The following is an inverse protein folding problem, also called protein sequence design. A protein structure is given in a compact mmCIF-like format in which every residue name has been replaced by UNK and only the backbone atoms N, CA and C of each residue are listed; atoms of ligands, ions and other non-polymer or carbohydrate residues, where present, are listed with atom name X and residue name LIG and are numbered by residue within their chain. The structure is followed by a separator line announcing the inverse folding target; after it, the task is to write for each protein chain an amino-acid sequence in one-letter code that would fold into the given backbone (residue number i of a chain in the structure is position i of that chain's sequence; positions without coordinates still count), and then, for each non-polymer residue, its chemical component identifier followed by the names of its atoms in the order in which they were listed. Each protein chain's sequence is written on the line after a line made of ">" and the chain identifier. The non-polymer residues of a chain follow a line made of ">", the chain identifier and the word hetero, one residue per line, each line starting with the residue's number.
data_IF_718242342678
#
_entry.id   IF_718242342678
#
_cell.length_a   1.000
_cell.length_b   1.000
_cell.length_c   1.000
_cell.angle_alpha   90.00
_cell.angle_beta   90.00
_cell.angle_gamma   90.00
#
_symmetry.space_group_name_H-M   'P 1'
#
loop_
_entity.id
_entity.type
_entity.pdbx_description
1 polymer ?
#
# COMPACT_ATOMS: atom_id res chain seq x y z
N UNK A 1 -51.27 43.44 33.57
CA UNK A 1 -51.14 42.29 33.25
C UNK A 1 -50.78 41.39 31.95
N UNK A 2 -51.63 41.50 31.58
CA UNK A 2 -52.11 40.82 29.92
C UNK A 2 -50.98 41.28 29.13
N UNK A 3 -50.63 43.03 29.20
CA UNK A 3 -49.58 43.40 28.15
C UNK A 3 -48.33 43.39 28.53
N UNK A 4 -48.01 43.45 30.20
CA UNK A 4 -46.85 43.38 30.90
C UNK A 4 -46.52 42.05 30.71
N UNK A 5 -47.03 40.84 30.63
CA UNK A 5 -46.36 39.54 30.28
C UNK A 5 -46.35 39.33 29.09
N UNK A 6 -47.26 40.20 28.13
CA UNK A 6 -47.05 40.12 26.38
C UNK A 6 -45.13 40.67 26.02
N UNK A 7 -45.01 41.79 26.45
CA UNK A 7 -44.03 42.75 26.59
C UNK A 7 -42.41 41.96 27.43
N UNK A 8 -42.74 40.92 28.17
CA UNK A 8 -41.59 40.60 29.28
C UNK A 8 -41.73 38.94 28.40
N UNK A 9 -42.30 38.31 27.24
CA UNK A 9 -42.00 37.15 26.86
C UNK A 9 -41.44 37.43 25.51
N UNK A 10 -42.06 38.87 24.94
CA UNK A 10 -41.23 39.15 23.93
C UNK A 10 -39.48 39.79 24.15
N UNK A 11 -39.57 40.24 25.39
CA UNK A 11 -38.18 40.33 25.86
C UNK A 11 -37.40 38.57 26.14
N UNK A 12 -37.76 38.06 26.89
CA UNK A 12 -37.48 36.68 26.79
C UNK A 12 -37.08 35.64 25.52
N UNK A 13 -37.80 36.51 24.23
CA UNK A 13 -37.47 35.41 23.46
C UNK A 13 -36.63 36.36 22.31
N UNK A 14 -36.06 37.35 22.59
CA UNK A 14 -35.24 38.22 21.96
C UNK A 14 -33.78 37.58 22.86
N UNK A 15 -33.59 37.31 23.80
CA UNK A 15 -32.59 36.93 24.74
C UNK A 15 -32.54 35.08 24.34
N UNK A 16 -33.45 34.67 24.30
CA UNK A 16 -33.68 33.12 23.74
C UNK A 16 -33.13 33.29 22.08
N UNK A 17 -33.42 34.14 21.05
CA UNK A 17 -32.83 34.08 19.80
C UNK A 17 -31.23 34.42 20.05
N UNK A 18 -30.67 34.87 20.76
CA UNK A 18 -29.92 35.37 20.89
C UNK A 18 -28.67 34.29 21.57
N UNK A 19 -29.42 32.91 22.05
CA UNK A 19 -28.35 32.40 22.90
C UNK A 19 -28.01 32.73 24.44
N UNK A 20 -28.46 33.42 24.59
CA UNK A 20 -28.01 33.77 25.81
C UNK A 20 -28.10 32.95 27.05
N UNK A 21 -29.11 32.58 27.34
CA UNK A 21 -29.07 31.48 29.01
C UNK A 21 -30.27 30.32 28.32
N UNK A 22 -29.46 29.13 28.85
CA UNK A 22 -30.90 28.18 29.14
C UNK A 22 -32.02 28.26 30.03
N UNK A 23 -31.60 29.03 30.55
CA UNK A 23 -33.01 29.21 31.82
C UNK A 23 -34.41 30.21 31.41
N UNK A 24 -33.67 30.75 30.18
CA UNK A 24 -34.61 31.32 29.25
C UNK A 24 -36.26 30.33 29.10
N UNK A 25 -36.01 29.19 28.64
CA UNK A 25 -36.92 28.34 27.89
C UNK A 25 -37.66 27.82 29.32
N UNK A 26 -37.28 27.66 30.57
CA UNK A 26 -38.44 27.33 31.63
C UNK A 26 -39.21 28.91 32.00
N UNK A 27 -38.77 30.47 31.63
CA UNK A 27 -39.45 31.35 31.99
C UNK A 27 -40.31 31.30 31.19
N UNK A 28 -40.19 31.06 29.95
CA UNK A 28 -41.15 31.02 28.55
C UNK A 28 -42.21 30.59 29.30
N UNK A 29 -41.72 29.06 29.43
CA UNK A 29 -42.91 27.80 29.37
C UNK A 29 -43.83 28.31 30.92
N UNK A 30 -43.14 29.00 31.90
CA UNK A 30 -44.03 29.61 33.25
C UNK A 30 -44.89 30.64 32.62
N UNK A 31 -44.35 31.68 31.84
CA UNK A 31 -45.51 32.66 31.12
C UNK A 31 -46.62 31.99 30.56
N UNK A 32 -45.95 31.25 29.23
CA UNK A 32 -46.50 30.77 28.62
C UNK A 32 -48.30 29.85 29.71
N UNK A 33 -48.11 29.30 30.57
CA UNK A 33 -48.41 28.36 31.60
C UNK A 33 -49.38 29.35 32.19
N UNK A 34 -48.62 30.64 32.33
CA UNK A 34 -49.96 31.47 33.04
C UNK A 34 -50.82 32.24 32.26
N UNK A 35 -50.54 32.30 30.82
CA UNK A 35 -51.23 33.13 29.67
C UNK A 35 -52.26 31.63 29.56
N UNK A 36 -52.31 30.70 29.40
CA UNK A 36 -53.02 29.65 29.40
C UNK A 36 -54.24 29.70 29.79
N UNK A 37 -54.00 29.77 31.45
CA UNK A 37 -54.22 30.48 32.70
C UNK A 37 -55.83 31.03 32.36
N UNK A 38 -54.84 32.42 31.87
CA UNK A 38 -55.41 33.45 31.64
C UNK A 38 -56.17 33.62 30.65
N UNK A 39 -57.05 32.34 29.84
CA UNK A 39 -57.69 32.06 28.54
C UNK A 39 -59.00 32.64 29.06
N UNK A 40 -59.10 32.64 29.89
CA UNK A 40 -60.72 32.85 29.92
C UNK A 40 -61.52 34.34 30.39
N UNK A 41 -60.39 35.18 30.07
CA UNK A 41 -60.47 36.66 29.11
C UNK A 41 -61.17 36.61 28.03
N UNK A 42 -61.16 36.02 27.40
CA UNK A 42 -61.02 36.01 26.16
C UNK A 42 -62.72 36.44 26.21
N UNK A 43 -63.76 35.05 27.04
CA UNK A 43 -65.08 35.48 27.01
C UNK A 43 -65.47 37.12 27.32
N UNK A 44 -64.41 38.15 27.90
CA UNK A 44 -64.51 39.33 28.33
C UNK A 44 -63.87 40.22 27.33
N UNK A 45 -62.83 40.24 26.78
CA UNK A 45 -62.34 40.40 25.81
C UNK A 45 -62.00 40.04 24.35
N UNK A 46 -62.35 39.97 23.61
CA UNK A 46 -61.93 38.72 22.28
C UNK A 46 -60.60 40.05 22.06
N UNK A 47 -59.72 38.38 21.42
CA UNK A 47 -59.07 38.52 21.13
C UNK A 47 -57.47 39.13 22.16
N UNK A 48 -57.44 38.88 23.41
CA UNK A 48 -57.01 39.75 24.09
C UNK A 48 -55.54 38.14 24.49
N UNK A 49 -55.96 36.88 24.09
CA UNK A 49 -55.07 36.12 24.56
C UNK A 49 -54.50 35.74 23.29
N UNK A 50 -55.42 34.99 22.28
CA UNK A 50 -55.64 34.41 20.78
C UNK A 50 -54.52 35.32 20.14
N UNK A 51 -54.19 36.84 19.74
CA UNK A 51 -53.51 37.78 19.47
C UNK A 51 -52.01 37.54 19.82
N UNK A 52 -51.78 37.43 21.14
CA UNK A 52 -50.73 37.03 22.21
C UNK A 52 -50.12 35.80 22.00
N UNK A 53 -50.74 35.07 21.72
CA UNK A 53 -50.36 33.16 21.32
C UNK A 53 -49.97 33.03 19.96
N UNK A 54 -50.74 34.17 18.93
CA UNK A 54 -50.85 33.78 17.58
C UNK A 54 -49.44 34.14 17.05
N UNK A 55 -48.87 35.74 17.98
CA UNK A 55 -47.49 36.28 17.70
C UNK A 55 -46.40 35.60 18.26
N UNK A 56 -46.21 35.39 19.60
CA UNK A 56 -45.42 34.14 19.97
C UNK A 56 -45.57 33.08 18.89
N UNK A 57 -46.13 32.30 18.48
CA UNK A 57 -46.54 31.12 17.78
C UNK A 57 -45.57 31.34 16.63
N UNK A 58 -46.03 32.72 15.68
CA UNK A 58 -45.57 33.45 14.62
C UNK A 58 -43.45 33.96 14.73
N UNK A 59 -43.46 34.37 15.91
CA UNK A 59 -41.76 34.34 16.67
C UNK A 59 -41.27 33.08 16.40
N UNK A 60 -41.71 32.08 17.01
CA UNK A 60 -40.90 30.92 17.63
C UNK A 60 -41.22 30.16 15.91
N UNK A 61 -41.89 30.43 15.46
CA UNK A 61 -41.49 29.38 13.88
C UNK A 61 -41.32 30.13 12.59
N UNK A 62 -41.15 31.67 13.08
CA UNK A 62 -39.95 32.36 12.49
C UNK A 62 -38.50 31.31 12.86
N UNK A 63 -38.12 32.25 13.92
CA UNK A 63 -36.86 31.77 14.49
C UNK A 63 -36.35 30.20 14.13
N UNK A 64 -37.05 29.29 13.87
CA UNK A 64 -37.39 27.87 13.35
C UNK A 64 -36.14 27.54 12.27
N UNK A 65 -37.34 28.72 11.14
CA UNK A 65 -36.69 29.05 10.02
C UNK A 65 -35.73 29.24 10.01
N UNK A 66 -35.00 30.29 10.50
CA UNK A 66 -33.76 31.19 10.17
C UNK A 66 -32.96 29.50 10.73
N UNK A 67 -33.33 29.68 12.13
CA UNK A 67 -31.99 28.36 12.30
C UNK A 67 -32.33 26.83 11.18
N UNK A 68 -33.13 26.34 10.73
CA UNK A 68 -33.23 25.68 9.59
C UNK A 68 -32.23 26.29 7.84
N UNK A 69 -32.74 27.40 7.39
CA UNK A 69 -31.88 28.02 7.28
C UNK A 69 -30.32 28.28 7.19
N UNK A 70 -30.24 28.48 7.99
CA UNK A 70 -28.46 28.41 8.83
C UNK A 70 -27.89 26.80 8.19
N UNK A 71 -29.21 26.14 8.78
CA UNK A 71 -28.33 24.27 8.73
C UNK A 71 -28.12 24.27 7.12
N UNK A 72 -28.85 24.42 6.27
CA UNK A 72 -29.06 23.95 5.00
C UNK A 72 -28.10 24.99 3.79
N UNK A 73 -27.57 25.72 4.55
CA UNK A 73 -26.40 26.72 3.53
C UNK A 73 -24.91 26.26 4.32
N UNK A 74 -24.86 24.88 5.30
CA UNK A 74 -23.77 24.65 6.34
C UNK A 74 -22.85 23.46 5.30
N UNK A 75 -23.62 22.96 4.40
CA UNK A 75 -23.24 21.91 2.74
C UNK A 75 -22.58 20.69 3.84
N UNK A 76 -23.66 19.93 4.36
CA UNK A 76 -23.07 18.95 5.22
C UNK A 76 -22.48 17.80 4.59
N UNK A 77 -21.14 17.72 3.23
CA UNK A 77 -20.89 16.66 2.87
C UNK A 77 -19.74 16.25 3.45
N UNK A 78 -18.74 15.12 3.10
CA UNK A 78 -17.77 14.73 3.47
C UNK A 78 -16.07 15.46 4.02
N UNK A 79 -16.27 16.58 2.91
CA UNK A 79 -15.27 17.79 3.12
C UNK A 79 -15.28 18.39 4.43
N UNK A 80 -16.89 18.66 4.81
CA UNK A 80 -16.83 19.83 5.40
C UNK A 80 -17.68 19.18 7.10
N UNK A 81 -17.16 17.48 7.15
CA UNK A 81 -17.95 17.19 8.65
C UNK A 81 -17.70 17.92 10.02
N UNK A 82 -16.43 18.75 10.15
CA UNK A 82 -16.38 19.76 10.92
C UNK A 82 -17.51 20.42 11.41
N UNK A 83 -18.32 21.18 10.61
CA UNK A 83 -19.64 21.62 10.76
C UNK A 83 -20.28 20.99 11.21
N UNK A 84 -20.76 19.61 11.24
CA UNK A 84 -21.71 18.85 11.98
C UNK A 84 -21.97 19.41 13.29
N UNK A 85 -20.51 19.50 14.13
CA UNK A 85 -20.79 19.54 15.65
C UNK A 85 -21.50 21.51 15.78
N UNK A 86 -21.14 22.41 14.71
CA UNK A 86 -22.18 23.58 14.96
C UNK A 86 -23.64 23.35 14.82
N UNK A 87 -23.74 22.58 13.34
CA UNK A 87 -25.17 22.15 13.04
C UNK A 87 -25.76 21.17 14.19
N UNK A 88 -25.11 20.58 15.08
CA UNK A 88 -25.25 19.90 16.36
C UNK A 88 -26.22 20.42 17.27
N UNK A 89 -25.42 22.06 17.37
CA UNK A 89 -26.08 22.81 18.79
C UNK A 89 -27.05 23.47 18.21
N UNK A 90 -27.55 24.00 16.62
CA UNK A 90 -28.74 24.33 15.93
C UNK A 90 -29.89 23.20 16.32
N UNK A 91 -29.42 22.22 16.18
CA UNK A 91 -30.75 21.09 16.18
C UNK A 91 -30.97 20.51 17.70
N UNK A 92 -29.93 20.67 18.52
CA UNK A 92 -30.29 20.44 20.40
C UNK A 92 -31.05 22.09 20.31
N UNK A 93 -30.84 23.38 20.08
CA UNK A 93 -31.80 24.19 20.48
C UNK A 93 -33.18 23.84 19.09
N UNK A 94 -33.26 23.69 18.18
CA UNK A 94 -34.66 23.42 17.52
C UNK A 94 -35.69 22.14 18.34
N UNK A 95 -34.57 21.07 18.81
CA UNK A 95 -35.23 20.19 19.56
C UNK A 95 -35.62 20.72 21.16
N UNK A 96 -35.22 21.74 21.84
CA UNK A 96 -35.80 22.18 23.05
C UNK A 96 -36.86 22.69 22.87
N UNK A 97 -37.18 23.78 21.77
CA UNK A 97 -38.53 24.07 21.49
C UNK A 97 -39.12 22.76 21.36
N UNK A 98 -39.55 22.19 21.56
CA UNK A 98 -40.64 21.23 21.40
C UNK A 98 -41.06 21.24 23.13
N UNK A 99 -40.20 22.03 24.16
CA UNK A 99 -40.93 22.13 25.59
C UNK A 99 -42.79 22.85 25.25
N UNK A 100 -42.18 23.98 23.71
CA UNK A 100 -43.14 24.28 23.86
C UNK A 100 -44.97 24.36 22.85
N UNK A 101 -44.57 23.31 22.20
CA UNK A 101 -45.82 22.82 21.52
C UNK A 101 -47.12 22.11 22.86
N UNK A 102 -47.13 21.88 24.13
CA UNK A 102 -48.15 21.86 24.79
C UNK A 102 -49.23 23.53 24.60
N UNK A 103 -48.26 24.31 24.23
CA UNK A 103 -49.06 25.52 23.99
C UNK A 103 -48.91 26.31 22.49
N UNK A 104 -48.02 26.29 21.90
CA UNK A 104 -48.41 26.09 20.09
C UNK A 104 -47.77 24.68 19.44
N UNK A 105 -49.04 24.02 19.26
CA UNK A 105 -49.31 22.62 18.57
C UNK A 105 -48.52 22.64 17.43
N UNK A 106 -48.66 23.59 16.54
CA UNK A 106 -47.76 23.91 15.19
C UNK A 106 -46.82 23.49 14.98
N UNK A 107 -45.73 24.38 16.08
CA UNK A 107 -44.39 23.64 16.46
C UNK A 107 -44.25 22.46 16.13
N UNK A 108 -44.91 21.23 16.75
CA UNK A 108 -44.45 20.08 16.17
C UNK A 108 -44.21 19.21 15.07
N UNK A 109 -45.48 20.30 13.89
CA UNK A 109 -45.07 20.18 12.23
C UNK A 109 -44.05 20.84 12.31
N UNK A 110 -43.49 22.07 12.29
CA UNK A 110 -42.21 22.52 11.77
C UNK A 110 -40.69 21.86 12.49
N UNK A 111 -41.14 20.94 13.59
CA UNK A 111 -39.86 20.36 13.92
C UNK A 111 -39.61 19.22 13.38
N UNK A 112 -40.66 18.64 13.03
CA UNK A 112 -40.83 16.94 12.53
C UNK A 112 -40.78 17.48 11.14
N UNK A 113 -40.84 18.34 10.39
CA UNK A 113 -40.59 18.61 8.75
C UNK A 113 -38.43 19.01 8.57
N UNK A 114 -38.39 19.97 9.69
CA UNK A 114 -37.01 20.05 9.59
C UNK A 114 -36.36 18.96 9.81
N UNK A 115 -36.21 18.02 10.52
CA UNK A 115 -35.93 16.60 11.23
C UNK A 115 -36.06 15.87 9.95
N UNK A 116 -37.01 15.53 9.40
CA UNK A 116 -37.08 14.80 8.22
C UNK A 116 -36.01 15.54 6.87
N UNK A 117 -36.30 16.77 6.75
CA UNK A 117 -35.04 17.64 6.02
C UNK A 117 -33.48 17.23 6.02
N UNK A 118 -33.41 17.26 7.15
CA UNK A 118 -31.68 17.13 7.86
C UNK A 118 -31.61 15.94 7.47
N UNK A 119 -32.59 15.17 8.06
CA UNK A 119 -31.73 13.38 7.66
C UNK A 119 -31.88 13.38 6.56
N UNK A 120 -33.17 14.00 5.78
CA UNK A 120 -32.38 13.73 4.25
C UNK A 120 -31.28 13.82 3.68
N UNK A 121 -30.51 15.16 3.97
CA UNK A 121 -29.39 15.44 3.71
C UNK A 121 -28.25 14.61 4.54
N UNK A 122 -28.19 14.30 5.66
CA UNK A 122 -27.56 13.23 6.09
C UNK A 122 -27.21 11.86 5.59
N UNK A 123 -28.78 11.34 4.89
CA UNK A 123 -28.82 10.19 4.77
C UNK A 123 -28.13 10.21 2.80
N UNK A 124 -28.72 11.32 2.32
CA UNK A 124 -27.86 11.40 0.79
C UNK A 124 -26.08 11.12 1.03
N UNK A 125 -25.43 11.55 2.18
CA UNK A 125 -23.79 11.44 2.43
C UNK A 125 -23.57 9.89 2.45
N UNK A 126 -24.48 9.09 3.07
CA UNK A 126 -24.77 8.05 3.89
C UNK A 126 -24.43 6.82 2.59
N UNK A 127 -25.81 7.25 1.56
CA UNK A 127 -25.62 5.82 0.79
C UNK A 127 -24.69 6.75 -0.53
N UNK A 128 -24.14 8.09 -0.56
CA UNK A 128 -22.82 8.18 -0.72
C UNK A 128 -21.42 7.12 -0.36
N UNK A 129 -21.03 7.07 0.93
CA UNK A 129 -20.04 6.20 1.39
C UNK A 129 -20.51 5.11 1.04
N UNK A 130 -22.00 4.52 1.05
CA UNK A 130 -22.21 3.02 0.43
C UNK A 130 -21.64 2.69 -0.18
N UNK A 131 -22.06 3.27 -1.44
CA UNK A 131 -21.73 3.15 -3.22
C UNK A 131 -20.32 3.03 -2.96
N UNK A 132 -19.53 4.02 -2.66
CA UNK A 132 -17.98 4.25 -2.66
C UNK A 132 -17.62 2.90 -1.75
N UNK A 133 -17.57 2.82 -1.09
CA UNK A 133 -17.01 1.74 -0.40
C UNK A 133 -17.96 -0.01 -0.98
N UNK A 134 -18.59 0.09 -1.49
CA UNK A 134 -19.99 -1.18 -2.01
C UNK A 134 -20.04 -1.78 -0.42
N UNK A 135 -20.97 -1.16 0.20
CA UNK A 135 -20.87 -1.86 1.57
C UNK A 135 -21.74 -2.57 1.55
N UNK A 136 -22.61 -2.60 0.24
CA UNK A 136 -24.25 -3.39 0.36
C UNK A 136 -23.14 -5.09 -0.77
N UNK A 137 -22.47 -4.88 -1.10
CA UNK A 137 -22.35 -6.74 -1.92
C UNK A 137 -21.33 -6.84 -1.33
N UNK A 138 -21.89 -8.00 -0.36
CA UNK A 138 -21.01 -8.81 0.41
C UNK A 138 -19.92 -10.02 0.11
N UNK A 139 -19.77 -10.02 -1.16
CA UNK A 139 -19.43 -11.14 -1.72
C UNK A 139 -18.06 -10.91 -2.50
N UNK A 140 -17.75 -9.73 -2.92
CA UNK A 140 -16.02 -10.19 -3.97
C UNK A 140 -15.34 -8.41 -4.04
N UNK A 141 -14.89 -7.87 -2.73
CA UNK A 141 -14.41 -6.83 -3.32
C UNK A 141 -13.34 -6.68 -4.32
N UNK A 142 -13.42 -6.07 -5.12
CA UNK A 142 -12.60 -5.79 -6.43
C UNK A 142 -11.63 -4.71 -5.47
N UNK A 143 -10.76 -4.69 -4.93
CA UNK A 143 -9.72 -4.08 -4.00
C UNK A 143 -8.66 -3.79 -5.63
N UNK A 144 -8.68 -2.88 -6.44
CA UNK A 144 -7.97 -2.55 -7.49
C UNK A 144 -7.68 -1.16 -6.83
N UNK A 145 -8.35 -0.29 -6.06
CA UNK A 145 -7.64 0.69 -4.94
C UNK A 145 -8.17 1.14 -3.96
N UNK A 146 -7.70 1.48 -2.91
CA UNK A 146 -8.42 1.88 -2.12
C UNK A 146 -7.96 3.46 -2.38
N UNK A 147 -9.32 4.41 -1.86
CA UNK A 147 -9.03 5.71 -1.51
C UNK A 147 -8.99 6.01 -0.27
N UNK A 148 -7.88 5.81 0.88
CA UNK A 148 -7.86 6.14 2.18
C UNK A 148 -8.33 7.69 3.13
N UNK A 149 -7.84 8.60 1.94
CA UNK A 149 -8.26 9.53 2.97
C UNK A 149 -9.63 9.98 2.52
N UNK A 150 -10.29 9.35 1.21
CA UNK A 150 -11.95 9.28 1.19
C UNK A 150 -12.64 8.11 2.25
N UNK A 151 -12.17 7.78 2.82
CA UNK A 151 -12.26 6.79 4.10
C UNK A 151 -12.33 6.98 5.25
N UNK A 152 -11.15 8.01 5.63
CA UNK A 152 -10.84 8.81 7.10
C UNK A 152 -12.20 10.07 7.12
N UNK A 153 -12.21 10.25 5.84
CA UNK A 153 -13.20 11.49 6.18
C UNK A 153 -14.58 11.29 6.80
N UNK A 154 -15.16 9.76 5.63
CA UNK A 154 -16.32 8.88 5.76
C UNK A 154 -16.41 8.79 7.48
N UNK A 155 -15.09 8.07 7.80
CA UNK A 155 -14.84 8.01 9.38
C UNK A 155 -15.42 9.21 10.28
N UNK A 156 -14.61 9.91 10.12
CA UNK A 156 -14.81 11.05 10.92
C UNK A 156 -16.04 11.55 10.24
N UNK A 157 -16.94 11.70 9.46
CA UNK A 157 -18.42 12.21 9.26
C UNK A 157 -19.08 11.37 10.33
N UNK A 158 -18.83 10.03 9.62
CA UNK A 158 -20.23 8.88 10.89
C UNK A 158 -19.93 9.10 11.95
N UNK A 159 -18.64 9.60 12.75
CA UNK A 159 -18.12 9.83 14.02
C UNK A 159 -19.27 10.63 14.37
N UNK A 160 -18.99 12.19 14.02
CA UNK A 160 -19.86 13.43 14.12
C UNK A 160 -21.29 13.33 14.42
N UNK A 161 -21.81 12.02 13.23
CA UNK A 161 -23.24 12.25 12.90
C UNK A 161 -23.56 10.86 14.31
N UNK A 162 -23.13 10.45 15.11
CA UNK A 162 -23.67 9.39 15.93
C UNK A 162 -23.93 10.76 17.45
N UNK A 163 -23.61 11.94 17.56
CA UNK A 163 -23.93 12.60 18.16
C UNK A 163 -25.74 12.81 18.39
N UNK A 164 -26.47 12.79 17.02
CA UNK A 164 -27.39 12.82 16.85
C UNK A 164 -28.42 11.54 16.80
N UNK A 165 -29.36 11.83 17.97
CA UNK A 165 -30.23 11.12 18.28
C UNK A 165 -31.35 10.13 17.04
N UNK A 166 -31.33 11.07 16.05
CA UNK A 166 -32.08 10.64 15.67
C UNK A 166 -31.48 10.00 14.09
N UNK A 167 -30.44 10.00 14.09
CA UNK A 167 -29.38 9.34 13.06
C UNK A 167 -28.40 8.49 13.32
N UNK A 168 -28.54 8.45 14.76
CA UNK A 168 -27.32 6.83 15.78
C UNK A 168 -27.60 5.76 15.76
N UNK A 169 -28.51 5.02 15.28
CA UNK A 169 -28.58 3.82 14.31
C UNK A 169 -28.01 3.43 13.07
N UNK A 170 -28.45 4.46 12.03
CA UNK A 170 -27.90 4.64 10.74
C UNK A 170 -26.27 4.40 10.83
N UNK A 171 -26.15 5.65 11.16
CA UNK A 171 -24.60 5.97 11.09
C UNK A 171 -23.73 4.46 12.10
N UNK A 172 -24.00 4.58 13.21
CA UNK A 172 -23.63 3.29 13.72
C UNK A 172 -24.01 2.32 12.56
N UNK A 173 -24.75 1.82 11.92
CA UNK A 173 -24.56 0.56 10.93
C UNK A 173 -23.52 0.85 9.88
N UNK A 174 -23.75 2.14 9.11
CA UNK A 174 -22.63 1.88 8.28
C UNK A 174 -21.33 2.34 8.36
N UNK A 175 -20.69 3.12 9.70
CA UNK A 175 -19.66 2.42 10.28
C UNK A 175 -18.96 1.13 10.50
N UNK A 176 -19.68 0.15 11.26
CA UNK A 176 -19.90 -0.90 11.17
C UNK A 176 -19.39 -1.90 10.01
N UNK A 177 -20.22 -1.43 9.01
CA UNK A 177 -19.69 -1.69 7.48
C UNK A 177 -18.44 -1.46 7.24
N UNK A 178 -18.59 0.21 7.27
CA UNK A 178 -16.82 0.56 6.77
C UNK A 178 -15.57 0.08 7.37
N UNK A 179 -16.02 -0.11 8.40
CA UNK A 179 -14.70 -0.23 9.77
C UNK A 179 -14.40 -1.60 9.00
N UNK A 180 -15.54 -2.30 9.29
CA UNK A 180 -15.33 -4.44 8.73
C UNK A 180 -15.04 -4.36 6.87
N UNK A 181 -15.26 -3.20 6.16
CA UNK A 181 -14.89 -3.61 4.91
C UNK A 181 -12.99 -2.88 5.03
N UNK A 182 -12.58 -1.49 5.58
CA UNK A 182 -11.11 -1.30 5.80
C UNK A 182 -10.85 -3.17 6.39
N UNK A 183 -10.93 -3.48 7.53
CA UNK A 183 -10.50 -5.02 7.79
C UNK A 183 -10.11 -5.79 6.72
N UNK A 184 -11.38 -6.01 5.87
CA UNK A 184 -11.49 -7.25 5.20
C UNK A 184 -9.88 -6.64 4.12
N UNK A 185 -10.06 -5.07 3.63
CA UNK A 185 -9.11 -4.96 2.98
C UNK A 185 -7.89 -4.89 3.45
N UNK A 186 -7.17 -4.92 4.14
CA UNK A 186 -5.87 -4.83 4.73
C UNK A 186 -5.47 -6.41 4.94
N UNK A 187 -6.30 -7.32 5.13
CA UNK A 187 -6.50 -8.65 5.03
C UNK A 187 -6.05 -9.08 4.00
N UNK A 188 -6.58 -8.24 2.97
CA UNK A 188 -6.50 -8.73 1.32
C UNK A 188 -5.02 -8.10 1.12
N UNK A 189 -4.14 -6.77 1.58
CA UNK A 189 -2.90 -6.68 1.32
C UNK A 189 -2.09 -7.79 2.17
N UNK A 190 -2.39 -8.25 3.24
CA UNK A 190 -1.23 -8.80 3.82
C UNK A 190 -1.52 -10.17 2.67
N UNK A 191 -2.21 -10.94 2.73
CA UNK A 191 -2.07 -12.03 2.19
C UNK A 191 -1.43 -11.85 0.30
N UNK A 192 -1.81 -10.74 -0.25
CA UNK A 192 -0.92 -10.26 -1.39
C UNK A 192 0.16 -10.49 -1.60
N UNK A 193 1.11 -9.30 -0.25
CA UNK A 193 2.10 -9.17 -0.24
C UNK A 193 3.13 -10.28 0.42
N UNK A 194 2.42 -11.70 1.15
CA UNK A 194 2.74 -12.56 1.34
C UNK A 194 3.11 -13.51 0.16
N UNK A 195 2.01 -13.59 -0.61
CA UNK A 195 1.79 -14.52 -1.71
C UNK A 195 2.44 -14.17 -2.55
N UNK A 196 2.96 -12.92 -3.17
CA UNK A 196 3.76 -12.36 -3.73
C UNK A 196 5.56 -12.56 -3.22
N UNK A 197 5.59 -12.46 -2.13
CA UNK A 197 6.76 -12.63 -1.46
C UNK A 197 7.27 -13.99 -1.50
N UNK A 198 6.27 -15.17 -1.14
CA UNK A 198 7.22 -15.95 -0.85
C UNK A 198 7.12 -16.81 -2.14
N UNK A 199 6.68 -16.57 -3.61
CA UNK A 199 6.56 -16.83 -4.76
C UNK A 199 8.07 -16.20 -5.30
N UNK A 200 8.61 -14.93 -5.14
CA UNK A 200 9.84 -14.46 -5.20
C UNK A 200 10.88 -15.42 -4.69
N UNK A 201 10.56 -16.24 -3.27
CA UNK A 201 11.53 -16.83 -2.64
C UNK A 201 11.53 -18.34 -3.16
N UNK A 202 10.91 -18.42 -3.62
CA UNK A 202 10.68 -19.94 -4.16
C UNK A 202 11.20 -19.73 -5.73
N UNK A 203 11.45 -18.16 -6.45
CA UNK A 203 11.89 -18.80 -7.94
C UNK A 203 13.23 -19.23 -8.35
N UNK A 204 13.21 -20.57 -8.44
CA UNK A 204 15.10 -21.08 -9.25
C UNK A 204 15.15 -20.33 -10.33
N UNK A 205 14.26 -19.98 -11.35
CA UNK A 205 14.25 -19.45 -12.92
C UNK A 205 13.54 -18.96 -13.84
N UNK A 206 13.42 -17.65 -12.96
CA UNK A 206 11.83 -16.70 -13.19
C UNK A 206 12.46 -15.83 -14.16
N UNK A 207 11.70 -15.56 -14.90
CA UNK A 207 11.44 -14.07 -15.40
C UNK A 207 12.12 -13.02 -14.60
N UNK A 208 12.99 -12.48 -14.51
CA UNK A 208 13.33 -11.41 -14.07
C UNK A 208 12.04 -10.23 -14.10
N UNK A 209 11.26 -9.90 -14.89
CA UNK A 209 10.32 -8.71 -15.02
C UNK A 209 9.33 -9.45 -14.33
N UNK A 210 8.89 -10.40 -14.34
CA UNK A 210 7.72 -11.04 -13.51
C UNK A 210 7.93 -10.95 -11.83
N UNK A 211 9.22 -11.00 -11.91
CA UNK A 211 9.39 -10.81 -10.18
C UNK A 211 9.86 -9.20 -9.80
N UNK A 212 10.10 -8.39 -11.00
CA UNK A 212 9.92 -7.05 -10.86
C UNK A 212 8.71 -6.69 -10.32
N UNK A 213 7.70 -6.77 -11.15
CA UNK A 213 6.26 -6.41 -11.46
C UNK A 213 5.55 -7.03 -9.49
N UNK A 214 6.25 -8.15 -9.45
CA UNK A 214 5.33 -8.77 -7.87
C UNK A 214 6.59 -7.95 -6.90
N UNK A 215 7.50 -7.73 -6.57
CA UNK A 215 8.16 -6.60 -5.83
C UNK A 215 8.10 -5.24 -6.13
N UNK A 216 7.20 -4.42 -7.65
CA UNK A 216 6.41 -3.47 -7.04
C UNK A 216 5.61 -3.39 -6.49
N UNK A 217 4.72 -4.49 -6.65
CA UNK A 217 3.55 -4.66 -5.75
C UNK A 217 3.11 -4.49 -4.04
N UNK A 218 4.53 -5.58 -3.92
CA UNK A 218 4.88 -5.69 -2.73
C UNK A 218 5.28 -3.76 -2.01
N UNK A 219 6.26 -3.43 -2.36
CA UNK A 219 6.79 -2.17 -2.45
C UNK A 219 5.79 -1.14 -2.59
N UNK A 220 4.46 -0.60 -3.25
CA UNK A 220 3.67 -0.11 -3.34
C UNK A 220 2.73 -0.35 -2.22
N UNK A 221 2.51 -1.84 -2.14
CA UNK A 221 1.24 -1.93 -0.54
C UNK A 221 1.95 -1.58 0.56
N UNK A 222 3.54 -1.58 0.77
CA UNK A 222 4.19 -1.65 1.74
C UNK A 222 4.19 -0.23 1.77
N UNK A 223 4.16 0.85 1.34
CA UNK A 223 4.24 2.63 1.21
C UNK A 223 2.82 2.92 1.46
N UNK A 224 1.74 1.99 1.01
CA UNK A 224 0.25 2.53 1.63
C UNK A 224 0.01 2.13 3.07
N UNK A 225 0.71 1.18 3.61
CA UNK A 225 0.52 0.72 4.99
C UNK A 225 1.05 1.92 5.66
N UNK A 226 2.37 2.36 5.19
CA UNK A 226 2.94 3.46 6.38
C UNK A 226 2.50 4.85 5.82
N UNK A 227 1.88 4.78 5.18
CA UNK A 227 1.14 6.44 4.58
C UNK A 227 -0.30 6.63 5.29
N UNK A 228 -0.77 5.56 5.38
CA UNK A 228 -2.43 5.11 6.10
C UNK A 228 -1.57 5.15 7.67
N UNK A 229 -0.63 5.02 8.31
CA UNK A 229 -0.35 4.67 9.53
C UNK A 229 0.03 6.69 9.89
N UNK A 230 0.75 6.75 8.97
CA UNK A 230 1.03 8.95 9.42
C UNK A 230 0.04 9.26 9.05
N UNK A 231 -0.93 9.16 7.89
CA UNK A 231 -1.98 10.03 7.44
C UNK A 231 -3.27 10.51 8.09
N UNK A 232 -3.51 8.74 8.28
CA UNK A 232 -4.83 8.05 8.54
C UNK A 232 -5.28 7.40 10.07
N UNK A 233 -5.16 8.71 10.78
CA UNK A 233 -4.93 8.12 12.31
C UNK A 233 -6.61 7.16 12.73
N UNK A 234 -8.17 7.57 12.13
CA UNK A 234 -9.02 6.94 12.30
C UNK A 234 -9.31 5.65 11.75
N UNK A 235 -8.48 5.90 10.51
CA UNK A 235 -9.05 4.12 9.40
C UNK A 235 -7.79 3.12 10.33
N UNK A 236 -6.60 3.74 11.23
CA UNK A 236 -5.72 3.23 11.71
C UNK A 236 -5.89 2.74 13.16
N UNK A 237 -7.09 3.01 13.79
CA UNK A 237 -7.72 2.46 14.47
C UNK A 237 -8.78 1.49 14.64
N UNK A 238 -9.24 1.48 12.88
CA UNK A 238 -10.00 0.27 12.62
C UNK A 238 -9.47 -1.46 12.80
N UNK A 239 -8.16 -1.93 12.84
CA UNK A 239 -7.28 -2.63 12.95
C UNK A 239 -7.31 -3.10 14.06
N UNK A 240 -7.63 -4.61 14.09
CA UNK A 240 -7.82 -5.55 15.56
C UNK A 240 -6.85 -5.81 15.97
N UNK A 241 -5.42 -5.92 15.20
CA UNK A 241 -4.23 -5.79 15.68
C UNK A 241 -3.46 -4.33 15.33
N UNK A 242 -2.95 -3.54 16.13
CA UNK A 242 -2.33 -2.09 15.77
C UNK A 242 -1.27 -2.97 14.49
N UNK A 243 -1.26 -1.84 13.60
CA UNK A 243 -0.72 -1.65 12.43
C UNK A 243 0.79 -1.75 12.62
N UNK A 244 1.24 -1.27 13.60
CA UNK A 244 2.56 -1.41 14.56
C UNK A 244 2.90 -2.87 13.96
N UNK A 245 2.40 -4.01 14.54
CA UNK A 245 2.52 -5.40 14.26
C UNK A 245 2.90 -5.96 13.11
N UNK A 246 1.80 -5.39 12.14
CA UNK A 246 1.87 -5.24 10.62
C UNK A 246 3.24 -5.04 10.21
N UNK A 247 3.93 -3.91 10.15
CA UNK A 247 5.07 -3.08 9.98
C UNK A 247 6.10 -3.52 10.90
N UNK A 248 5.75 -4.16 11.45
CA UNK A 248 6.81 -5.02 12.72
C UNK A 248 7.60 -6.43 11.76
N UNK A 249 6.39 -6.98 11.89
CA UNK A 249 6.33 -8.53 10.96
C UNK A 249 6.75 -8.50 9.59
N UNK A 250 6.45 -7.53 8.81
CA UNK A 250 7.34 -7.68 7.21
C UNK A 250 8.70 -6.95 8.23
N UNK A 251 8.93 -6.31 8.73
CA UNK A 251 10.37 -6.25 8.57
C UNK A 251 11.09 -6.87 9.32
N UNK A 252 10.32 -7.95 10.14
CA UNK A 252 10.91 -9.35 11.27
C UNK A 252 11.11 -10.05 9.68
N UNK A 253 10.13 -10.26 9.04
CA UNK A 253 10.12 -11.20 7.84
C UNK A 253 11.77 -11.38 6.85
N UNK A 254 11.56 -10.01 6.50
CA UNK A 254 11.95 -9.21 5.46
C UNK A 254 13.82 -9.48 6.38
N UNK A 255 13.57 -9.09 7.42
CA UNK A 255 15.06 -9.22 8.17
C UNK A 255 15.55 -10.44 8.24
N UNK A 256 15.01 -11.87 8.83
CA UNK A 256 15.01 -13.27 8.91
C UNK A 256 15.42 -13.69 7.34
N UNK A 257 14.78 -13.45 6.54
CA UNK A 257 15.09 -13.69 5.04
C UNK A 257 16.21 -13.29 4.98
N UNK A 258 16.43 -12.17 4.99
CA UNK A 258 18.01 -11.00 5.07
C UNK A 258 18.85 -12.44 5.61
N UNK A 259 18.51 -12.96 6.99
CA UNK A 259 19.75 -13.29 7.51
C UNK A 259 19.50 -14.98 6.68
N UNK A 260 18.75 -15.68 6.64
CA UNK A 260 19.00 -17.06 6.27
C UNK A 260 19.72 -16.70 4.64
N UNK A 261 19.46 -15.97 4.03
CA UNK A 261 20.19 -15.22 2.63
C UNK A 261 21.92 -15.57 2.96
N UNK A 262 22.16 -14.61 4.75
CA UNK A 262 23.76 -14.42 4.73
C UNK A 262 24.28 -15.45 4.66
N UNK A 263 23.38 -16.77 6.07
CA UNK A 263 23.53 -17.89 6.29
C UNK A 263 24.50 -19.07 5.03
N UNK A 264 22.99 -18.84 4.00
CA UNK A 264 23.04 -19.37 2.78
C UNK A 264 24.73 -19.22 1.92
N UNK A 265 24.60 -17.98 2.15
CA UNK A 265 26.30 -17.31 1.36
C UNK A 265 27.27 -18.43 1.33
N UNK A 266 27.22 -18.91 3.13
CA UNK A 266 28.35 -19.68 3.62
C UNK A 266 28.64 -21.02 2.80
N UNK A 267 27.08 -21.91 2.87
CA UNK A 267 26.66 -22.90 2.21
C UNK A 267 27.46 -22.87 1.06
N UNK A 268 27.21 -22.18 0.24
CA UNK A 268 27.44 -21.67 -1.16
C UNK A 268 28.63 -21.82 -1.87
N UNK A 269 29.69 -21.47 -0.54
CA UNK A 269 30.47 -21.18 -0.20
C UNK A 269 31.21 -22.76 -1.02
N UNK A 270 31.13 -23.84 -0.26
CA UNK A 270 31.10 -25.71 -0.43
C UNK A 270 30.81 -25.63 -1.77
N UNK A 271 29.45 -25.48 -2.21
CA UNK A 271 28.87 -25.76 -3.49
C UNK A 271 29.72 -25.49 -4.66
N UNK A 272 30.36 -24.43 -4.94
CA UNK A 272 30.93 -23.76 -5.85
C UNK A 272 30.14 -23.73 -7.13
N UNK A 273 28.78 -23.99 -6.85
CA UNK A 273 27.39 -23.89 -8.10
C UNK A 273 27.08 -22.24 -8.49
N UNK A 274 27.78 -21.33 -9.59
CA UNK A 274 28.05 -20.59 -10.56
C UNK A 274 26.54 -20.38 -10.68
N UNK A 275 25.24 -20.76 -11.33
CA UNK A 275 24.63 -20.94 -11.55
C UNK A 275 23.58 -20.66 -10.55
N UNK A 276 23.30 -21.12 -9.58
CA UNK A 276 23.43 -21.01 -8.05
C UNK A 276 23.04 -19.64 -7.58
N UNK A 277 24.30 -19.59 -7.56
CA UNK A 277 24.90 -17.84 -7.05
C UNK A 277 23.99 -16.84 -8.17
N UNK A 278 24.15 -17.19 -9.21
CA UNK A 278 23.53 -16.16 -10.00
C UNK A 278 21.91 -15.48 -10.10
N UNK A 279 21.54 -17.09 -9.79
CA UNK A 279 19.75 -16.82 -9.74
C UNK A 279 19.62 -15.97 -8.25
N UNK A 280 20.61 -16.76 -7.35
CA UNK A 280 20.13 -15.83 -5.42
C UNK A 280 20.75 -14.23 -5.57
N UNK A 281 21.72 -14.20 -6.42
CA UNK A 281 22.14 -12.02 -7.18
C UNK A 281 20.86 -11.62 -8.04
N UNK A 282 20.13 -12.28 -8.48
CA UNK A 282 19.06 -11.87 -9.38
C UNK A 282 17.90 -11.32 -8.27
N UNK A 283 17.60 -12.74 -7.41
CA UNK A 283 16.76 -12.55 -5.91
C UNK A 283 16.62 -11.15 -5.70
N UNK A 284 18.14 -11.06 -4.84
CA UNK A 284 18.76 -10.01 -3.80
C UNK A 284 18.35 -8.91 -4.59
N UNK A 285 18.99 -8.68 -6.15
CA UNK A 285 18.43 -7.34 -6.27
C UNK A 285 17.28 -7.33 -6.05
N UNK A 286 16.55 -8.07 -7.28
CA UNK A 286 15.11 -7.37 -7.27
C UNK A 286 14.92 -7.50 -5.30
N UNK A 287 15.04 -8.10 -4.38
CA UNK A 287 14.41 -7.52 -3.40
C UNK A 287 15.12 -6.48 -2.53
N UNK A 288 16.32 -5.34 -3.37
CA UNK A 288 16.63 -4.69 -2.90
C UNK A 288 16.22 -3.09 -3.32
N UNK A 289 14.41 -3.59 -4.01
CA UNK A 289 13.65 -2.54 -4.01
C UNK A 289 12.98 -2.38 -2.72
N UNK A 290 13.08 -3.22 -1.78
CA UNK A 290 12.45 -3.09 -0.73
C UNK A 290 13.17 -2.12 0.57
N UNK A 291 14.88 -2.18 0.16
CA UNK A 291 15.27 -1.84 1.04
C UNK A 291 15.13 -0.03 1.87
N UNK A 292 14.40 0.30 1.11
CA UNK A 292 14.23 1.79 1.95
C UNK A 292 12.62 0.79 3.32
N UNK A 293 12.28 0.56 3.40
CA UNK A 293 11.16 -0.27 4.12
C UNK A 293 12.50 -1.15 5.58
N UNK A 294 13.91 -1.00 5.30
CA UNK A 294 14.46 -1.70 6.08
C UNK A 294 15.60 -0.29 6.70
N UNK A 295 15.70 -1.20 8.70
CA UNK A 295 15.85 0.22 8.87
C UNK A 295 17.90 0.13 8.58
N UNK A 296 17.93 -0.81 9.08
CA UNK A 296 19.76 -1.24 9.49
C UNK A 296 20.29 -1.47 8.41
N UNK A 297 19.68 -3.56 8.39
CA UNK A 297 19.97 -4.43 7.04
C UNK A 297 19.77 -4.09 5.93
N UNK A 298 20.44 -4.30 4.69
CA UNK A 298 19.79 -3.63 3.57
C UNK A 298 19.99 -4.98 2.66
N UNK A 299 19.31 -5.52 1.72
CA UNK A 299 19.42 -6.57 0.46
C UNK A 299 20.88 -5.94 -0.34
N UNK A 300 20.55 -5.25 -0.88
CA UNK A 300 22.32 -4.32 -1.33
C UNK A 300 23.64 -4.80 -1.26
N UNK A 301 23.67 -4.70 0.23
CA UNK A 301 24.74 -5.52 1.07
C UNK A 301 25.25 -6.61 0.69
N UNK A 302 24.15 -7.69 0.99
CA UNK A 302 24.26 -8.69 0.90
C UNK A 302 24.46 -8.96 -0.91
N UNK A 303 24.28 -8.22 -1.73
CA UNK A 303 24.13 -8.50 -2.95
C UNK A 303 25.73 -8.47 -3.53
N UNK A 304 26.17 -7.16 -3.70
CA UNK A 304 27.35 -6.59 -3.15
C UNK A 304 28.58 -7.89 -2.89
N UNK A 305 28.28 -8.71 -1.46
CA UNK A 305 29.10 -10.07 -0.97
C UNK A 305 28.76 -11.10 -1.88
N UNK A 306 27.56 -10.76 -2.50
CA UNK A 306 27.57 -12.45 -3.10
C UNK A 306 28.22 -12.54 -4.42
N UNK A 307 28.23 -10.84 -4.93
CA UNK A 307 28.64 -10.42 -6.23
C UNK A 307 30.53 -10.63 -6.05
N UNK A 308 30.63 -10.02 -4.78
CA UNK A 308 32.24 -10.28 -5.23
C UNK A 308 32.81 -11.45 -5.07
N UNK A 309 31.91 -12.69 -4.26
CA UNK A 309 32.42 -14.02 -4.68
C UNK A 309 32.20 -14.99 -5.36
N UNK A 310 30.91 -14.38 -6.44
CA UNK A 310 30.50 -14.46 -7.49
C UNK A 310 32.11 -14.14 -8.90
N UNK A 311 32.74 -13.22 -8.61
CA UNK A 311 33.97 -12.87 -9.22
C UNK A 311 35.30 -13.82 -8.70
N UNK A 312 35.40 -13.44 -7.63
CA UNK A 312 36.21 -14.82 -7.09
C UNK A 312 36.27 -16.16 -7.87
N UNK A 313 35.04 -16.62 -7.71
CA UNK A 313 34.94 -18.07 -8.67
C UNK A 313 34.88 -18.39 -10.15
N UNK A 314 34.50 -16.96 -10.36
CA UNK A 314 34.94 -16.86 -11.61
C UNK A 314 36.33 -16.63 -12.18
N UNK A 315 36.93 -16.20 -11.45
CA UNK A 315 38.01 -15.89 -11.95
C UNK A 315 38.91 -16.92 -11.36
N UNK A 316 38.95 -18.05 -10.55
CA UNK A 316 39.40 -19.37 -10.16
C UNK A 316 39.49 -20.34 -11.19
N UNK A 317 38.37 -20.18 -12.15
CA UNK A 317 38.07 -21.20 -13.53
C UNK A 317 38.55 -20.65 -14.43
N UNK A 318 38.57 -18.90 -14.69
CA UNK A 318 39.87 -18.36 -15.74
C UNK A 318 40.78 -19.04 -15.35
N UNK A 319 42.00 -18.93 -14.25
CA UNK A 319 42.66 -19.29 -13.96
C UNK A 319 43.06 -20.87 -14.33
N UNK A 320 42.11 -21.92 -13.92
CA UNK A 320 42.43 -23.02 -13.75
C UNK A 320 42.25 -23.15 -15.24
N UNK A 321 41.38 -22.73 -16.08
CA UNK A 321 41.33 -22.77 -17.73
C UNK A 321 42.89 -22.10 -18.71
N UNK A 322 43.27 -21.03 -18.30
CA UNK A 322 44.21 -20.70 -18.63
C UNK A 322 45.63 -21.84 -18.95
N UNK A 323 45.41 -22.18 -17.45
CA UNK A 323 46.61 -23.49 -17.17
C UNK A 323 46.23 -24.32 -17.66
N UNK A 324 45.00 -25.29 -17.88
CA UNK A 324 44.87 -26.27 -19.14
C UNK A 324 45.09 -26.09 -20.52
N UNK A 325 44.74 -25.03 -20.88
CA UNK A 325 45.68 -24.68 -21.68
C UNK A 325 47.13 -24.67 -22.23
N UNK A 326 48.04 -24.09 -21.70
CA UNK A 326 49.10 -24.33 -21.20
C UNK A 326 49.83 -25.54 -20.90
N UNK A 327 49.30 -26.76 -20.32
CA UNK A 327 48.91 -28.00 -20.00
C UNK A 327 48.74 -28.99 -21.18
N UNK A 328 48.21 -28.02 -21.91
CA UNK A 328 47.30 -29.43 -23.01
C UNK A 328 46.30 -30.50 -22.31
N UNK A 329 45.68 -29.70 -21.30
CA UNK A 329 44.79 -30.34 -20.59
C UNK A 329 43.21 -30.05 -21.36
N UNK A 330 42.80 -30.74 -22.53
CA UNK A 330 41.58 -30.10 -22.83
C UNK A 330 40.40 -30.70 -22.15
N UNK A 331 40.33 -31.84 -22.04
CA UNK A 331 39.65 -32.41 -20.97
C UNK A 331 39.18 -31.59 -20.06
N UNK A 332 39.66 -30.59 -18.95
CA UNK A 332 39.69 -30.47 -17.95
C UNK A 332 39.08 -28.36 -18.54
N UNK A 333 39.98 -28.32 -19.76
CA UNK A 333 39.07 -26.90 -19.90
C UNK A 333 37.98 -27.27 -21.29
N UNK A 334 37.47 -28.10 -21.11
CA UNK A 334 35.81 -28.61 -21.97
C UNK A 334 34.82 -28.71 -20.36
N UNK A 335 35.43 -28.90 -19.24
CA UNK A 335 34.56 -29.17 -17.90
C UNK A 335 34.11 -27.39 -17.31
N UNK A 336 35.61 -26.71 -17.52
CA UNK A 336 35.49 -25.92 -16.98
C UNK A 336 34.47 -24.83 -18.09
N UNK A 337 35.15 -24.48 -19.31
CA UNK A 337 34.22 -23.96 -20.19
C UNK A 337 32.73 -24.28 -20.00
N UNK A 338 32.40 -25.55 -20.13
CA UNK A 338 30.89 -25.93 -19.72
C UNK A 338 30.56 -25.13 -18.49
N UNK A 339 31.31 -25.10 -17.30
CA UNK A 339 30.62 -25.04 -16.22
C UNK A 339 29.99 -22.89 -16.18
N UNK A 340 31.13 -22.78 -17.04
CA UNK A 340 30.95 -21.11 -17.46
C UNK A 340 30.10 -20.61 -18.41
N UNK A 341 28.51 -22.26 -18.68
CA UNK A 341 27.85 -21.52 -19.90
C UNK A 341 27.36 -20.11 -19.67
N UNK A 342 27.64 -18.98 -20.93
CA UNK A 342 27.30 -17.48 -20.50
C UNK A 342 26.09 -17.06 -20.32
N UNK A 343 25.67 -17.50 -19.12
CA UNK A 343 24.69 -17.41 -18.61
C UNK A 343 24.50 -15.46 -18.47
N UNK A 344 25.32 -14.90 -17.88
CA UNK A 344 25.41 -13.19 -17.65
C UNK A 344 26.91 -13.18 -18.22
N UNK A 345 26.86 -11.55 -18.15
CA UNK A 345 27.55 -10.60 -18.64
C UNK A 345 29.36 -10.85 -18.02
N UNK A 346 29.18 -11.56 -17.05
CA UNK A 346 30.46 -11.63 -15.92
C UNK A 346 30.94 -12.87 -16.79
N UNK A 347 30.53 -14.25 -16.86
CA UNK A 347 30.53 -14.94 -17.29
C UNK A 347 31.18 -15.69 -18.83
N UNK A 348 30.21 -14.53 -19.60
CA UNK A 348 30.76 -14.38 -20.98
C UNK A 348 31.56 -13.72 -21.34
N UNK A 349 31.69 -12.78 -20.39
CA UNK A 349 33.55 -11.85 -20.69
C UNK A 349 34.61 -13.35 -20.67
N UNK A 350 34.64 -13.79 -19.28
CA UNK A 350 35.41 -14.81 -19.39
C UNK A 350 35.86 -16.35 -20.41
N UNK A 351 34.48 -16.71 -20.69
CA UNK A 351 34.29 -17.57 -21.66
C UNK A 351 34.34 -17.16 -23.28
N UNK A 352 35.11 -16.04 -23.36
CA UNK A 352 35.33 -15.06 -24.36
C UNK A 352 36.92 -15.09 -24.69
N UNK A 353 36.98 -15.05 -23.45
CA UNK A 353 38.37 -14.51 -22.96
C UNK A 353 39.31 -15.78 -23.57
N UNK A 354 38.77 -16.99 -22.50
CA UNK A 354 38.88 -18.49 -22.77
C UNK A 354 39.70 -18.81 -24.15
N UNK A 355 38.33 -19.17 -25.20
CA UNK A 355 38.13 -18.89 -26.46
C UNK A 355 38.98 -18.11 -27.22
N UNK A 356 39.87 -16.72 -27.11
CA UNK A 356 40.92 -16.04 -27.61
C UNK A 356 42.02 -16.93 -27.01
N UNK A 357 42.44 -16.98 -26.19
CA UNK A 357 43.36 -18.09 -25.12
C UNK A 357 43.99 -19.14 -25.93
N UNK A 358 42.76 -20.23 -25.96
CA UNK A 358 42.55 -21.16 -26.63
C UNK A 358 42.67 -21.28 -28.31
N UNK A 359 42.57 -19.91 -28.98
CA UNK A 359 42.53 -20.05 -30.37
C UNK A 359 43.94 -19.60 -30.94
N UNK A 360 44.81 -18.69 -30.05
CA UNK A 360 45.75 -18.39 -29.88
C UNK A 360 47.56 -19.42 -29.26
N UNK A 361 46.69 -20.19 -28.48
CA UNK A 361 47.65 -21.70 -28.07
C UNK A 361 47.66 -22.95 -29.19
N UNK A 362 46.39 -22.87 -29.37
CA UNK A 362 46.43 -23.58 -30.87
C UNK A 362 46.88 -23.41 -31.77
N UNK A 363 47.07 -22.31 -32.54
CA UNK A 363 47.38 -21.42 -33.06
C UNK A 363 49.27 -21.29 -33.06
N UNK A 364 49.77 -21.55 -31.74
CA UNK A 364 51.25 -21.58 -31.86
C UNK A 364 51.55 -23.03 -32.06
N UNK A 365 50.72 -24.11 -31.43
CA UNK A 365 51.06 -24.82 -31.36
C UNK A 365 51.33 -25.83 -33.31
N UNK A 366 50.10 -25.18 -33.52
CA UNK A 366 49.93 -25.82 -35.56
C UNK A 366 51.54 -24.93 -35.92
N UNK A 367 52.00 -24.08 -35.19
CA UNK A 367 53.07 -22.75 -36.04
C UNK A 367 54.38 -24.11 -35.62
N UNK A 368 54.35 -24.00 -34.22
CA UNK A 368 55.41 -25.04 -33.55
C UNK A 368 55.46 -26.39 -34.27
N UNK A 369 54.77 -26.67 -34.93
CA UNK A 369 54.46 -28.19 -35.34
C UNK A 369 55.02 -27.69 -36.61
N UNK A 370 54.41 -27.26 -37.61
CA UNK A 370 54.89 -27.08 -38.85
C UNK A 370 56.50 -26.37 -38.87
N UNK A 371 56.82 -25.67 -38.02
CA UNK A 371 58.29 -25.53 -38.20
C UNK A 371 59.32 -26.59 -37.75
N UNK A 372 58.82 -27.61 -36.75
CA UNK A 372 59.63 -28.82 -36.66
C UNK A 372 59.51 -30.02 -37.58
N UNK A 373 58.60 -29.54 -38.83
CA UNK A 373 57.90 -30.49 -39.45
C UNK A 373 59.12 -30.16 -41.14
N UNK A 374 59.06 -28.88 -41.07
CA UNK A 374 60.14 -27.82 -42.31
C UNK A 374 61.05 -28.85 -41.87
N UNK A 375 62.01 -29.09 -40.48
CA UNK A 375 63.28 -29.16 -40.06
C UNK A 375 63.82 -30.77 -40.63
N UNK A 376 62.43 -31.53 -40.72
CA UNK A 376 62.42 -32.64 -41.03
C UNK A 376 63.23 -33.09 -42.50
N UNK A 377 64.45 -32.80 -42.55
CA UNK A 377 65.76 -33.11 -44.09
C UNK A 377 66.64 -34.55 -43.58
N UNK A 378 67.25 -34.78 -44.65
CA UNK A 378 67.49 -36.08 -44.61
C UNK A 378 68.44 -36.59 -43.44
N UNK A 379 68.78 -35.85 -41.88
CA UNK A 379 69.39 -36.60 -40.71
C UNK A 379 68.57 -35.97 -39.42
N UNK A 380 67.69 -36.66 -39.17
CA UNK A 380 66.61 -36.68 -38.17
C UNK A 380 67.12 -37.77 -36.57
N UNK A 381 67.40 -36.64 -35.39
CA UNK A 381 67.04 -37.44 -34.09
C UNK A 381 65.62 -37.39 -34.38
N UNK A 382 66.32 -39.13 -33.56
CA UNK A 382 64.66 -39.65 -32.59
C UNK A 382 64.12 -38.78 -31.72
N UNK A 383 64.93 -37.96 -31.03
CA UNK A 383 64.17 -36.51 -30.35
C UNK A 383 63.08 -35.70 -30.92
N UNK A 384 63.81 -35.35 -31.98
CA UNK A 384 62.24 -34.24 -32.55
C UNK A 384 61.62 -35.08 -33.50
N UNK A 385 61.41 -36.04 -34.10
CA UNK A 385 60.32 -36.71 -34.76
C UNK A 385 59.63 -37.28 -33.44
N UNK A 386 59.83 -37.31 -32.44
CA UNK A 386 59.38 -37.68 -30.82
C UNK A 386 58.32 -36.63 -30.59
N UNK A 387 59.06 -35.42 -30.52
CA UNK A 387 57.90 -33.97 -30.16
C UNK A 387 57.18 -33.40 -31.34
N UNK A 388 57.53 -34.07 -32.61
CA UNK A 388 56.55 -34.07 -33.64
C UNK A 388 54.95 -34.68 -33.49
N UNK A 389 55.54 -35.92 -33.54
CA UNK A 389 54.24 -36.77 -33.03
C UNK A 389 53.50 -36.53 -31.70
N UNK A 390 54.15 -35.87 -31.00
CA UNK A 390 53.65 -35.38 -29.46
C UNK A 390 52.61 -33.89 -29.68
N UNK A 391 53.28 -33.27 -30.43
CA UNK A 391 52.33 -32.30 -30.80
C UNK A 391 50.73 -32.48 -31.78
N UNK A 392 51.36 -33.14 -32.79
CA UNK A 392 50.29 -34.14 -33.20
C UNK A 392 49.22 -34.36 -32.30
N UNK A 393 49.40 -35.22 -31.55
CA UNK A 393 48.64 -35.90 -30.58
C UNK A 393 47.73 -34.84 -30.13
N UNK A 394 48.84 -33.68 -29.50
CA UNK A 394 47.85 -32.44 -28.45
C UNK A 394 46.91 -31.95 -29.35
N UNK A 395 47.13 -31.65 -31.19
CA UNK A 395 46.29 -31.24 -31.80
C UNK A 395 44.90 -32.28 -31.69
N UNK A 396 45.43 -33.16 -31.89
CA UNK A 396 44.06 -34.36 -32.18
C UNK A 396 43.38 -34.76 -31.03
N UNK A 397 43.87 -34.34 -29.40
CA UNK A 397 43.06 -33.98 -28.48
C UNK A 397 42.15 -32.70 -28.75
N UNK A 398 42.51 -31.60 -29.27
CA UNK A 398 42.04 -30.63 -29.04
C UNK A 398 40.49 -30.52 -29.94
N UNK A 399 40.86 -31.55 -30.85
CA UNK A 399 39.78 -31.13 -31.96
C UNK A 399 38.29 -30.91 -31.08
N UNK A 400 37.84 -31.68 -30.29
CA UNK A 400 36.10 -32.12 -29.33
C UNK A 400 35.97 -30.38 -28.57
N UNK A 401 37.28 -29.97 -28.39
CA UNK A 401 36.46 -28.68 -27.61
C UNK A 401 36.80 -27.82 -29.08
N UNK A 402 37.69 -27.77 -29.55
CA UNK A 402 37.34 -26.72 -30.84
C UNK A 402 35.91 -27.19 -31.50
N UNK A 403 35.21 -28.33 -31.31
CA UNK A 403 34.50 -28.27 -32.25
C UNK A 403 32.84 -28.33 -31.69
N UNK A 404 33.45 -28.17 -30.22
CA UNK A 404 32.40 -27.71 -29.50
C UNK A 404 32.01 -26.23 -28.75
N UNK A 405 33.50 -25.48 -28.90
CA UNK A 405 33.57 -24.26 -28.10
C UNK A 405 33.79 -23.23 -28.97
N UNK A 406 34.68 -23.64 -30.31
CA UNK A 406 35.15 -21.95 -30.90
C UNK A 406 34.19 -22.34 -32.27
N UNK A 407 33.31 -22.77 -32.85
CA UNK A 407 32.29 -22.93 -33.83
C UNK A 407 33.05 -22.17 -35.20
N UNK A 408 34.27 -23.26 -35.81
CA UNK A 408 34.87 -23.04 -36.73
C UNK A 408 34.20 -23.27 -37.99
N UNK A 409 33.68 -22.05 -38.03
CA UNK A 409 33.31 -22.01 -39.83
C UNK A 409 34.46 -21.84 -40.51
N UNK A 410 35.74 -20.83 -40.09
CA UNK A 410 36.80 -20.36 -40.79
C UNK A 410 38.03 -20.74 -40.41
N UNK A 411 38.43 -21.65 -39.61
CA UNK A 411 39.60 -21.70 -39.03
C UNK A 411 40.51 -23.02 -39.68
N UNK A 412 39.64 -23.92 -40.03
CA UNK A 412 40.18 -25.13 -40.95
C UNK A 412 40.85 -25.39 -42.30
N UNK A 413 41.10 -24.16 -42.39
CA UNK A 413 41.74 -23.89 -44.39
C UNK A 413 43.25 -23.49 -43.60
#
# INVERSE_FOLDING_TARGET
>A
YINETRIYIEELLRSLFRGEDRSIYDKITKCLLNLKNAQWIENYRARAYSDIIKDIEQQLIQHIKELEKSVMKSNLDLDNFTKISDVSKILIEIDEMRCFEKFVPILKQYIDEFNLKFQGIINNVFIVIKDTFNLDKSNEPVYKTFDYYTAEKALLYLDACKTFFILKNDSILILKGLENYIRNYINFIKEEIKGYFDIIKQSKTGNENDMLKKIEIISNRLQEIVEIKTTCNRIFSCFRRPIETIIKDWNKLLSDYLNDLSEEKHKLYLTQSIEFLDNKLSIIKILSNLDWFLKDKKYIDIYHKYQEKLLLQVHDIDKEMIDAIKNFDYELLDDKMTALRPSNKIEKHFYEKAKRFLSMGLNQLKEDTRGLTLVLTHHLEKEQIKLIVENLKRLEKSKFVIEKHLNISHAMC
#
